data_IF_124157819502
#
_entry.id   IF_124157819502
#
_cell.length_a   1.000
_cell.length_b   1.000
_cell.length_c   1.000
_cell.angle_alpha   90.00
_cell.angle_beta   90.00
_cell.angle_gamma   90.00
#
_symmetry.space_group_name_H-M   'P 1'
#
loop_
_entity.id
_entity.type
_entity.pdbx_description
1 polymer ?
#
# COMPACT_ATOMS: atom_id res chain seq x y z
N UNK A 1 13.56 14.48 1.13
CA UNK A 1 12.10 14.74 0.64
C UNK A 1 10.67 14.49 1.85
N UNK A 2 9.92 15.45 2.12
CA UNK A 2 8.93 15.59 2.71
C UNK A 2 8.05 14.62 2.09
N UNK A 3 7.19 13.63 3.01
CA UNK A 3 6.42 12.81 2.83
C UNK A 3 5.17 12.91 3.28
N UNK A 4 4.03 12.87 3.06
CA UNK A 4 3.25 12.00 3.86
C UNK A 4 2.42 10.38 3.77
N UNK A 5 3.09 10.11 5.08
CA UNK A 5 2.69 8.72 5.33
C UNK A 5 0.87 8.45 5.56
N UNK A 6 0.09 7.47 4.83
CA UNK A 6 -1.42 7.43 5.05
C UNK A 6 -1.02 6.01 5.22
N UNK A 7 -1.91 5.77 6.06
CA UNK A 7 -2.43 4.03 7.13
C UNK A 7 -4.12 3.85 6.89
N UNK A 8 -4.09 3.37 5.75
CA UNK A 8 -5.94 3.48 5.84
C UNK A 8 -5.89 1.77 6.52
N UNK A 9 -7.14 2.58 7.37
CA UNK A 9 -7.40 1.02 8.58
C UNK A 9 -8.79 1.01 9.06
N UNK A 10 -9.26 -0.31 9.10
CA UNK A 10 -10.22 -0.94 9.40
C UNK A 10 -10.69 -2.18 10.20
N UNK A 11 -10.84 -1.73 11.67
CA UNK A 11 -10.87 -3.01 12.43
C UNK A 11 -9.27 -3.12 12.68
N UNK A 12 -8.26 -2.68 12.88
CA UNK A 12 -6.91 -3.22 13.36
C UNK A 12 -6.22 -2.24 14.56
N UNK A 13 -7.05 -2.76 15.54
CA UNK A 13 -7.19 -1.92 17.29
C UNK A 13 -6.03 -2.87 17.56
N UNK A 14 -5.41 -4.16 16.97
CA UNK A 14 -4.09 -4.84 17.62
C UNK A 14 -2.89 -4.25 16.98
N UNK A 15 -2.96 -3.50 15.79
CA UNK A 15 -1.90 -3.33 14.75
C UNK A 15 -1.61 -1.87 14.49
N UNK A 16 -2.26 -0.77 15.00
CA UNK A 16 -2.88 0.52 14.59
C UNK A 16 -1.51 1.53 15.59
N UNK A 17 -1.46 1.14 16.54
CA UNK A 17 -0.44 1.65 17.66
C UNK A 17 1.09 1.31 17.02
N UNK A 18 0.97 0.65 17.30
CA UNK A 18 2.49 -0.15 16.87
C UNK A 18 2.92 0.59 15.33
N UNK A 19 2.21 0.61 14.34
CA UNK A 19 2.09 0.87 13.02
C UNK A 19 2.46 2.64 12.68
N UNK A 20 1.86 3.13 14.05
CA UNK A 20 1.85 4.51 14.07
C UNK A 20 3.63 4.66 14.50
N UNK A 21 3.61 4.28 16.22
CA UNK A 21 5.07 4.49 16.35
C UNK A 21 6.06 3.77 15.89
N UNK A 22 6.15 3.57 14.86
CA UNK A 22 7.13 2.91 13.98
C UNK A 22 7.67 3.92 13.10
N UNK A 23 6.12 4.83 12.12
CA UNK A 23 6.33 5.53 11.45
C UNK A 23 6.88 6.65 11.99
N UNK A 24 6.24 7.00 13.03
CA UNK A 24 6.51 8.32 14.09
C UNK A 24 8.58 8.15 14.06
N UNK A 25 8.78 7.24 14.12
CA UNK A 25 10.16 7.10 14.73
C UNK A 25 11.24 6.87 13.17
N UNK A 26 10.57 7.05 12.14
CA UNK A 26 11.37 6.91 11.09
C UNK A 26 10.93 8.45 10.32
N UNK A 27 9.55 9.02 10.69
CA UNK A 27 9.87 10.76 10.51
C UNK A 27 10.88 11.33 10.40
N UNK A 28 11.28 12.80 9.86
CA UNK A 28 11.69 13.74 9.63
C UNK A 28 10.76 14.95 10.33
N UNK A 29 11.50 16.52 10.49
CA UNK A 29 10.86 17.67 10.69
C UNK A 29 9.73 18.05 9.26
N UNK A 30 8.92 18.08 9.29
CA UNK A 30 7.92 18.46 8.45
C UNK A 30 6.80 17.14 7.34
N UNK A 31 7.44 15.66 7.98
CA UNK A 31 6.56 15.02 7.65
C UNK A 31 5.23 14.80 8.20
N UNK A 32 4.55 14.31 7.50
CA UNK A 32 3.01 13.71 7.82
C UNK A 32 2.69 12.75 8.03
N UNK A 33 1.52 12.44 9.23
CA UNK A 33 1.30 10.71 8.70
C UNK A 33 -0.22 11.11 8.54
N UNK A 34 -0.92 10.22 8.15
CA UNK A 34 -2.75 10.82 7.97
C UNK A 34 -3.12 9.48 8.33
N UNK A 35 -3.47 8.76 9.28
CA UNK A 35 -4.32 7.71 9.29
C UNK A 35 -5.78 7.92 8.80
N UNK A 36 -6.67 7.26 7.92
CA UNK A 36 -7.68 6.80 7.79
C UNK A 36 -8.58 5.76 7.98
N UNK A 37 -8.97 6.25 9.30
CA UNK A 37 -10.40 4.97 9.93
C UNK A 37 -11.34 4.68 8.74
N UNK A 38 -12.04 3.42 7.97
CA UNK A 38 -12.68 3.54 7.19
C UNK A 38 -13.92 2.67 7.78
N UNK A 39 -14.26 3.30 9.03
CA UNK A 39 -15.19 3.01 9.77
C UNK A 39 -15.44 1.84 10.47
N UNK A 40 -14.08 1.40 11.32
CA UNK A 40 -14.32 0.80 12.16
C UNK A 40 -14.93 0.58 13.53
N UNK A 41 -15.19 -0.77 13.84
CA UNK A 41 -16.35 -1.15 14.95
C UNK A 41 -16.02 -0.98 16.09
N UNK A 42 -14.24 -1.52 15.83
CA UNK A 42 -13.26 -1.50 17.24
C UNK A 42 -13.08 -0.03 17.31
N UNK A 43 -11.82 -0.47 18.44
CA UNK A 43 -10.78 0.92 19.21
C UNK A 43 -9.63 1.50 18.01
N UNK A 44 -10.01 0.93 16.77
CA UNK A 44 -8.68 1.66 16.11
C UNK A 44 -8.78 3.05 15.56
N UNK A 45 -10.50 3.68 15.57
CA UNK A 45 -10.18 5.23 15.67
C UNK A 45 -9.50 5.78 16.87
N UNK A 46 -10.11 5.29 18.34
CA UNK A 46 -9.78 5.99 19.55
C UNK A 46 -8.17 5.64 19.40
N UNK A 47 -7.28 4.77 19.08
CA UNK A 47 -6.45 4.21 19.59
C UNK A 47 -4.96 5.33 18.37
N UNK A 48 -5.57 5.22 17.14
CA UNK A 48 -5.05 5.80 16.37
C UNK A 48 -5.30 7.69 16.56
N UNK A 49 -6.57 7.58 17.16
CA UNK A 49 -6.22 9.71 17.92
C UNK A 49 -5.61 10.12 19.06
N UNK A 50 -5.24 8.95 19.93
CA UNK A 50 -4.56 8.93 21.05
C UNK A 50 -2.82 9.63 20.78
N UNK A 51 -2.68 8.25 19.32
CA UNK A 51 -1.17 8.64 19.25
C UNK A 51 -0.74 9.79 18.77
N UNK A 52 -1.46 10.90 18.34
CA UNK A 52 -1.58 12.44 18.01
C UNK A 52 -1.12 12.60 16.56
N UNK A 53 -1.47 11.62 15.92
CA UNK A 53 -1.25 11.64 14.22
C UNK A 53 -2.52 12.63 14.40
N UNK A 54 -2.90 12.76 12.34
CA UNK A 54 -3.84 13.37 11.47
C UNK A 54 -4.62 11.95 11.60
N UNK A 55 -5.85 12.06 12.49
CA UNK A 55 -7.23 10.66 11.98
C UNK A 55 -7.82 11.54 11.15
N UNK A 56 -8.35 10.72 10.18
CA UNK A 56 -9.87 11.02 9.45
C UNK A 56 -10.40 10.04 9.47
N UNK A 57 -12.08 10.30 9.38
CA UNK A 57 -12.64 8.93 9.83
C UNK A 57 -14.35 8.86 8.77
N UNK A 58 -14.49 7.81 8.19
CA UNK A 58 -15.06 8.05 7.79
C UNK A 58 -16.76 7.34 8.61
N UNK A 59 -17.69 7.89 8.44
CA UNK A 59 -18.75 6.99 8.48
C UNK A 59 -19.23 5.71 8.53
N UNK A 60 -19.19 5.18 7.11
CA UNK A 60 -19.23 3.48 6.77
C UNK A 60 -18.03 2.89 6.56
N UNK A 61 -18.40 1.65 6.58
CA UNK A 61 -16.95 1.32 5.57
C UNK A 61 -17.05 1.36 4.01
N UNK A 62 -16.28 2.39 3.25
CA UNK A 62 -16.34 2.42 1.95
C UNK A 62 -15.28 1.50 0.78
N UNK A 63 -14.36 1.03 1.71
CA UNK A 63 -13.59 0.01 1.18
C UNK A 63 -11.68 0.48 1.05
N UNK A 64 -11.03 0.01 1.46
CA UNK A 64 -9.46 0.29 0.91
C UNK A 64 -9.19 1.41 0.19
N UNK A 65 -9.40 1.55 -0.88
CA UNK A 65 -9.03 2.56 -2.25
C UNK A 65 -9.58 4.04 -1.97
N UNK A 66 -11.27 3.70 -1.03
CA UNK A 66 -11.58 4.96 -0.81
C UNK A 66 -10.80 5.87 0.53
N UNK A 67 -10.35 4.94 1.17
CA UNK A 67 -9.41 5.69 2.27
C UNK A 67 -8.52 5.86 2.11
N UNK A 68 -7.47 5.26 0.86
CA UNK A 68 -6.54 5.48 0.87
C UNK A 68 -6.69 7.02 -0.64
N UNK A 69 -7.67 7.02 -1.26
CA UNK A 69 -8.10 8.46 -1.91
C UNK A 69 -8.53 9.51 -0.94
N UNK A 70 -8.80 9.24 0.05
CA UNK A 70 -9.52 10.35 1.56
C UNK A 70 -7.75 10.96 2.16
N UNK A 71 -7.01 9.79 1.92
CA UNK A 71 -5.85 9.84 2.64
C UNK A 71 -4.86 10.50 1.50
N UNK A 72 -5.00 10.74 0.34
CA UNK A 72 -4.08 11.43 -0.96
C UNK A 72 -4.74 12.64 -1.16
N UNK A 73 -5.84 12.97 -0.75
CA UNK A 73 -6.92 14.40 -0.52
C UNK A 73 -6.37 15.66 0.01
N UNK A 74 -5.85 14.65 1.32
CA UNK A 74 -5.80 15.41 2.79
C UNK A 74 -4.42 15.51 3.18
N UNK A 75 -3.10 15.13 2.25
CA UNK A 75 -1.92 14.71 2.45
C UNK A 75 -1.43 16.30 1.71
N UNK A 76 -0.59 16.78 2.68
CA UNK A 76 0.24 18.24 2.58
C UNK A 76 1.28 17.78 1.47
N UNK A 77 2.79 16.74 1.46
CA UNK A 77 3.08 16.40 0.82
C UNK A 77 3.13 15.78 -0.44
N UNK A 78 4.34 16.39 -1.09
CA UNK A 78 4.24 15.97 -2.54
C UNK A 78 4.80 14.43 -2.91
N UNK A 79 5.40 13.98 -1.78
CA UNK A 79 6.14 12.21 -1.99
C UNK A 79 5.05 11.59 -0.69
N UNK A 80 4.05 10.81 -1.37
CA UNK A 80 3.02 10.13 -0.37
C UNK A 80 3.62 8.41 0.14
N UNK A 81 3.60 8.35 0.85
CA UNK A 81 3.98 6.64 1.47
C UNK A 81 2.66 6.22 1.83
N UNK A 82 2.58 4.83 1.24
CA UNK A 82 0.78 4.17 2.01
C UNK A 82 1.87 2.85 2.86
N UNK A 83 1.12 2.48 3.93
CA UNK A 83 1.43 1.21 4.69
C UNK A 83 0.28 0.92 4.95
N UNK A 84 0.10 -0.55 5.32
CA UNK A 84 -0.93 -1.04 5.95
C UNK A 84 -1.32 -1.24 7.66
N UNK A 85 -2.07 -0.95 8.27
CA UNK A 85 -2.17 -1.07 9.57
C UNK A 85 -2.39 -1.99 10.83
N UNK A 86 -1.59 -3.20 9.77
CA UNK A 86 -1.62 -4.55 9.94
C UNK A 86 -0.36 -5.12 11.00
N UNK A 87 0.55 -4.35 10.63
CA UNK A 87 2.00 -4.98 10.79
C UNK A 87 2.73 -5.32 9.95
N UNK A 88 2.44 -5.92 9.00
CA UNK A 88 2.75 -6.92 7.96
C UNK A 88 4.07 -6.57 7.46
N UNK A 89 3.99 -4.55 7.29
CA UNK A 89 5.09 -4.25 6.57
C UNK A 89 6.37 -3.25 7.95
N UNK A 90 7.00 -3.35 7.42
CA UNK A 90 8.27 -2.59 7.78
C UNK A 90 8.62 -1.15 7.89
N UNK A 91 8.35 0.29 8.61
CA UNK A 91 8.28 1.09 8.20
C UNK A 91 9.97 1.62 8.66
N UNK A 92 10.51 0.65 8.92
CA UNK A 92 12.16 0.62 8.79
C UNK A 92 12.50 1.28 7.29
N UNK A 93 12.04 0.88 6.34
CA UNK A 93 12.31 0.82 4.96
C UNK A 93 12.00 1.82 4.34
N UNK A 94 10.86 2.90 4.64
CA UNK A 94 10.65 3.63 3.82
C UNK A 94 11.75 5.19 3.98
N UNK A 95 12.83 5.36 4.93
CA UNK A 95 14.16 6.06 4.35
C UNK A 95 14.57 5.53 2.83
N UNK A 96 14.68 4.33 3.06
CA UNK A 96 15.44 3.84 1.85
C UNK A 96 14.50 3.71 0.79
N UNK A 97 13.44 3.74 0.55
CA UNK A 97 12.48 3.76 -0.20
C UNK A 97 12.25 5.45 -0.91
N UNK A 98 12.18 6.49 -0.13
CA UNK A 98 12.27 7.83 -0.33
C UNK A 98 14.01 7.66 -0.85
N UNK A 99 14.94 7.73 -0.92
CA UNK A 99 16.45 7.86 -1.36
C UNK A 99 15.67 7.07 -2.68
N UNK A 100 15.48 5.58 -3.27
CA UNK A 100 15.15 5.04 -4.32
C UNK A 100 13.97 6.06 -5.55
N UNK A 101 13.21 6.58 -4.70
CA UNK A 101 12.53 7.70 -5.45
C UNK A 101 13.29 9.14 -6.07
N UNK A 102 14.16 9.38 -5.91
CA UNK A 102 15.40 10.31 -6.65
C UNK A 102 15.28 9.47 -7.82
N UNK A 103 15.11 8.46 -8.32
CA UNK A 103 15.28 8.16 -9.77
C UNK A 103 14.07 7.01 -9.89
N UNK A 104 13.23 6.82 -9.63
CA UNK A 104 11.46 6.16 -9.47
C UNK A 104 10.64 7.31 -9.18
N UNK A 105 9.85 6.96 -9.78
CA UNK A 105 7.94 7.72 -9.45
C UNK A 105 7.47 7.04 -8.81
N UNK A 106 7.61 5.51 -8.74
CA UNK A 106 6.59 4.54 -8.07
C UNK A 106 7.64 3.63 -7.46
N UNK A 107 8.29 3.67 -6.20
CA UNK A 107 8.68 2.41 -5.47
C UNK A 107 7.61 1.74 -4.45
N UNK A 108 8.12 0.44 -4.37
CA UNK A 108 7.51 -0.45 -3.83
C UNK A 108 8.37 -1.18 -3.05
N UNK A 109 7.48 -1.75 -1.34
CA UNK A 109 8.24 -2.92 -0.72
C UNK A 109 8.03 -4.30 -1.37
N UNK A 110 8.70 -4.84 -1.97
CA UNK A 110 8.40 -6.31 -2.49
C UNK A 110 9.31 -7.50 -1.41
N UNK A 111 7.93 -8.00 -0.78
CA UNK A 111 8.23 -9.16 -0.03
C UNK A 111 8.80 -10.61 -0.73
N UNK A 112 8.59 -10.33 -1.73
CA UNK A 112 9.05 -11.63 -2.56
C UNK A 112 9.99 -11.64 -3.69
N UNK A 113 10.88 -10.13 -3.79
CA UNK A 113 12.13 -10.26 -3.95
C UNK A 113 13.46 -11.20 -3.37
N UNK A 114 13.37 -11.54 -2.37
CA UNK A 114 14.03 -12.59 -1.85
C UNK A 114 13.49 -13.50 -1.65
N UNK A 115 12.67 -14.03 -2.36
CA UNK A 115 11.41 -15.12 -2.20
C UNK A 115 10.71 -15.51 -1.08
N UNK A 116 10.14 -16.47 -0.51
CA UNK A 116 8.42 -16.24 -0.44
C UNK A 116 8.93 -16.13 1.32
N UNK A 117 8.10 -14.94 2.08
CA UNK A 117 8.22 -15.01 3.21
C UNK A 117 7.84 -16.20 4.51
N UNK A 118 8.63 -16.20 5.79
CA UNK A 118 8.70 -16.98 6.28
C UNK A 118 7.12 -16.52 7.25
N UNK A 119 6.73 -17.72 7.41
CA UNK A 119 5.27 -17.93 7.72
C UNK A 119 3.82 -17.29 7.26
N UNK A 120 4.14 -17.30 5.82
CA UNK A 120 3.19 -17.26 4.31
C UNK A 120 2.65 -18.96 4.41
N UNK A 121 1.40 -18.95 4.23
CA UNK A 121 1.25 -20.04 3.44
C UNK A 121 1.66 -20.37 2.22
N UNK A 122 2.67 -21.73 1.90
CA UNK A 122 3.27 -21.73 1.18
C UNK A 122 2.38 -21.81 -0.38
N UNK A 123 1.00 -21.96 -1.03
CA UNK A 123 0.47 -21.75 -1.77
C UNK A 123 0.14 -20.00 -1.96
N UNK A 124 -0.10 -19.70 -1.16
CA UNK A 124 -0.36 -17.77 -0.82
C UNK A 124 1.01 -17.66 -1.54
N UNK A 125 2.40 -17.54 -1.44
CA UNK A 125 3.33 -17.47 -1.65
C UNK A 125 3.56 -17.98 -3.36
N UNK A 126 3.02 -19.05 -3.80
CA UNK A 126 3.39 -19.48 -5.22
C UNK A 126 1.94 -18.82 -5.79
N UNK A 127 0.94 -18.23 -5.52
CA UNK A 127 -0.18 -17.70 -5.78
C UNK A 127 0.74 -15.58 -6.27
N UNK A 128 0.91 -15.74 -5.41
CA UNK A 128 1.77 -14.34 -5.49
C UNK A 128 2.37 -14.12 -6.70
N UNK A 129 3.74 -15.23 -6.62
CA UNK A 129 4.76 -15.29 -7.73
C UNK A 129 4.11 -15.42 -8.91
N UNK A 130 3.42 -16.54 -9.43
CA UNK A 130 2.72 -16.67 -10.66
C UNK A 130 2.04 -15.60 -10.55
N UNK A 131 1.08 -14.63 -9.95
CA UNK A 131 0.68 -13.42 -9.90
C UNK A 131 1.00 -12.32 -10.74
N UNK A 132 2.60 -12.26 -9.98
CA UNK A 132 3.58 -11.19 -10.37
C UNK A 132 4.13 -11.44 -12.02
N UNK A 133 4.34 -13.13 -12.03
CA UNK A 133 5.23 -13.19 -13.10
C UNK A 133 4.06 -12.94 -14.25
N UNK A 134 2.81 -13.41 -14.62
CA UNK A 134 1.73 -12.94 -15.14
C UNK A 134 1.68 -11.32 -15.71
N UNK A 135 1.62 -11.09 -14.34
CA UNK A 135 1.29 -9.22 -14.80
C UNK A 135 2.93 -8.55 -15.36
N UNK A 136 4.26 -9.11 -15.41
CA UNK A 136 5.01 -8.59 -15.24
C UNK A 136 5.23 -9.21 -17.23
N UNK A 137 4.27 -10.41 -17.68
CA UNK A 137 4.13 -10.30 -18.90
C UNK A 137 3.31 -9.45 -19.69
N UNK A 138 2.06 -9.22 -19.18
CA UNK A 138 1.19 -8.39 -19.50
C UNK A 138 1.84 -6.76 -19.59
N UNK A 139 2.72 -6.45 -18.83
CA UNK A 139 3.06 -5.02 -18.35
C UNK A 139 4.55 -5.08 -19.39
N UNK A 140 5.19 -5.96 -19.54
CA UNK A 140 6.33 -6.25 -20.55
C UNK A 140 7.60 -5.32 -19.42
N UNK A 141 7.35 -5.82 -18.08
CA UNK A 141 9.06 -5.15 -16.85
C UNK A 141 8.49 -6.46 -15.77
N UNK A 142 9.17 -6.61 -15.30
CA UNK A 142 10.17 -7.78 -14.01
C UNK A 142 8.69 -6.55 -13.22
N UNK A 143 8.35 -7.84 -12.10
CA UNK A 143 7.96 -8.00 -11.02
C UNK A 143 7.90 -8.85 -10.30
N UNK A 144 8.66 -8.27 -8.80
CA UNK A 144 8.07 -9.30 -7.54
C UNK A 144 7.21 -9.63 -6.95
N UNK A 145 6.32 -8.08 -6.60
CA UNK A 145 5.27 -7.97 -5.66
C UNK A 145 4.50 -6.78 -6.17
N UNK A 146 3.11 -7.20 -6.84
CA UNK A 146 1.83 -6.58 -7.43
C UNK A 146 1.02 -6.07 -6.16
N UNK A 147 0.91 -6.91 -5.23
CA UNK A 147 -0.08 -6.62 -3.99
C UNK A 147 0.59 -5.80 -2.53
N UNK A 148 1.40 -5.57 -2.90
CA UNK A 148 2.09 -4.86 -1.51
C UNK A 148 1.11 -3.32 -1.19
N UNK A 149 0.99 -3.47 0.15
CA UNK A 149 0.71 -2.23 0.46
C UNK A 149 1.75 -0.94 0.87
N UNK A 150 3.24 -1.22 1.15
CA UNK A 150 4.44 -0.35 1.42
C UNK A 150 4.37 0.36 -0.03
N UNK A 151 4.38 1.53 -0.44
CA UNK A 151 4.22 1.82 -1.90
C UNK A 151 4.97 3.42 -0.76
N UNK A 152 6.09 3.98 -1.80
CA UNK A 152 6.42 5.33 -1.94
C UNK A 152 6.36 5.82 -3.50
N UNK A 153 5.68 7.38 -3.56
CA UNK A 153 5.40 7.67 -4.89
C UNK A 153 5.67 9.26 -5.16
N UNK A 154 5.52 9.70 -6.53
CA UNK A 154 5.12 11.46 -6.31
C UNK A 154 3.10 11.54 -6.70
N UNK A 155 2.89 12.08 -6.07
CA UNK A 155 1.55 12.74 -6.22
C UNK A 155 1.06 12.56 -7.48
N UNK A 156 1.89 13.08 -8.12
CA UNK A 156 1.50 13.45 -9.67
C UNK A 156 1.18 12.07 -9.63
N UNK A 157 2.03 11.16 -9.62
CA UNK A 157 1.67 9.74 -10.43
C UNK A 157 0.51 9.23 -10.10
N UNK A 158 -0.38 9.43 -8.86
CA UNK A 158 -1.48 8.53 -8.37
C UNK A 158 -2.35 9.56 -8.94
N UNK A 159 -2.63 11.08 -8.99
CA UNK A 159 -2.98 12.33 -10.00
C UNK A 159 -3.31 11.90 -11.27
N UNK A 160 -2.42 11.33 -12.18
CA UNK A 160 -2.79 11.14 -13.45
C UNK A 160 -2.71 9.46 -13.55
N UNK A 161 -2.63 8.69 -12.77
CA UNK A 161 -3.18 7.25 -12.56
C UNK A 161 -4.73 7.10 -13.03
N UNK A 162 -5.58 8.04 -12.44
CA UNK A 162 -7.50 7.67 -12.47
C UNK A 162 -7.63 6.15 -12.41
N UNK A 163 -7.31 6.15 -11.09
CA UNK A 163 -7.53 4.66 -10.37
C UNK A 163 -9.52 4.31 -10.22
N UNK A 164 -9.90 3.23 -11.05
CA UNK A 164 -11.15 2.99 -10.86
C UNK A 164 -11.66 1.92 -9.63
N UNK A 165 -10.58 1.33 -9.39
CA UNK A 165 -10.54 0.26 -8.29
C UNK A 165 -11.13 0.98 -6.93
N UNK A 166 -12.09 0.17 -6.31
CA UNK A 166 -12.93 0.23 -5.08
C UNK A 166 -12.19 -0.58 -3.61
N UNK A 167 -11.70 -1.55 -4.02
CA UNK A 167 -11.07 -2.38 -2.93
C UNK A 167 -9.75 -2.59 -2.73
N UNK A 168 -9.38 -3.95 -2.37
CA UNK A 168 -7.67 -4.42 -2.44
C UNK A 168 -6.79 -4.64 -4.16
N UNK A 169 -7.42 -3.97 -5.17
CA UNK A 169 -7.14 -4.25 -6.35
C UNK A 169 -6.92 -3.03 -6.42
N UNK A 170 -6.89 -2.10 -6.07
CA UNK A 170 -5.84 -1.03 -6.02
C UNK A 170 -4.83 -0.94 -6.28
N UNK A 171 -4.08 -1.85 -5.54
CA UNK A 171 -2.35 -1.99 -5.96
C UNK A 171 -2.08 -2.60 -6.78
N UNK A 172 -2.81 -3.25 -7.22
CA UNK A 172 -2.64 -4.17 -8.96
C UNK A 172 -2.90 -3.02 -9.97
N UNK A 173 -4.14 -2.25 -9.72
CA UNK A 173 -4.56 -1.05 -10.94
C UNK A 173 -3.60 0.12 -10.99
N UNK A 174 -2.83 0.44 -9.92
CA UNK A 174 -2.14 1.38 -9.70
C UNK A 174 -0.72 0.96 -10.16
N UNK A 175 -0.30 0.22 -9.70
CA UNK A 175 0.90 -0.37 -10.61
C UNK A 175 0.77 -0.59 -12.13
N UNK A 176 -0.01 -1.52 -12.66
CA UNK A 176 -0.20 -1.06 -14.33
C UNK A 176 -0.24 -0.26 -15.07
N UNK A 177 -1.54 0.78 -14.02
CA UNK A 177 -1.68 2.32 -14.91
C UNK A 177 -0.29 3.07 -15.09
N UNK A 178 0.54 2.67 -13.91
CA UNK A 178 1.87 3.66 -13.83
C UNK A 178 2.76 2.82 -14.70
N UNK A 179 2.68 1.65 -14.66
CA UNK A 179 3.87 1.05 -15.45
C UNK A 179 3.59 1.54 -17.14
N UNK A 180 2.03 1.50 -17.73
CA UNK A 180 1.50 1.64 -18.55
C UNK A 180 1.62 3.31 -19.45
N UNK A 181 1.93 4.19 -18.45
CA UNK A 181 1.93 5.40 -18.28
C UNK A 181 3.63 5.97 -18.27
N UNK A 182 4.00 5.11 -18.73
CA UNK A 182 6.05 4.91 -18.40
C UNK A 182 6.11 5.64 -17.30
N UNK A 183 5.59 5.26 -16.37
CA UNK A 183 6.52 6.25 -14.46
C UNK A 183 7.31 4.94 -14.29
N UNK A 184 8.64 5.71 -13.85
CA UNK A 184 9.65 4.97 -13.28
C UNK A 184 9.58 4.31 -12.30
N UNK A 185 9.15 2.70 -12.49
CA UNK A 185 9.05 2.19 -10.99
C UNK A 185 9.88 1.10 -10.58
N UNK A 186 10.56 1.20 -9.51
CA UNK A 186 11.39 0.52 -8.45
C UNK A 186 10.87 -0.88 -7.35
N UNK A 187 11.58 -1.62 -7.13
CA UNK A 187 11.27 -2.71 -6.05
C UNK A 187 12.54 -1.93 -4.53
N UNK A 188 11.73 -2.48 -3.56
CA UNK A 188 13.18 -2.49 -2.64
C UNK A 188 12.46 -3.44 -1.53
N UNK A 189 13.73 -4.31 -1.56
CA UNK A 189 13.12 -6.23 -0.85
C UNK A 189 12.84 -5.66 0.86
N UNK A 190 11.97 -6.45 0.81
CA UNK A 190 11.25 -6.46 2.80
C UNK A 190 11.08 -7.29 2.87
N UNK A 191 11.57 -7.34 4.49
CA UNK A 191 10.83 -8.81 5.44
C UNK A 191 9.49 -8.39 5.80
N UNK A 192 8.94 -9.08 5.50
CA UNK A 192 7.39 -9.13 5.88
C UNK A 192 6.85 -9.72 6.95
N UNK A 193 6.70 -8.87 8.16
CA UNK A 193 6.65 -9.18 9.88
C UNK A 193 5.08 -10.08 9.84
N UNK A 194 4.92 -11.23 10.82
CA UNK A 194 3.77 -11.49 10.82
C UNK A 194 2.73 -10.42 11.34
N UNK A 195 1.41 -10.54 10.39
CA UNK A 195 0.32 -9.77 10.50
C UNK A 195 -0.55 -9.78 11.52
N UNK A 196 -1.20 -8.97 12.69
CA UNK A 196 -1.53 -8.43 13.51
C UNK A 196 -3.40 -8.53 13.15
N UNK A 197 -4.05 -9.43 13.65
CA UNK A 197 -5.47 -9.21 13.41
C UNK A 197 -5.64 -10.05 12.81
N UNK A 198 -7.49 -10.16 12.42
CA UNK A 198 -8.15 -10.28 11.22
C UNK A 198 -8.05 -9.95 9.73
N UNK A 199 -7.78 -11.38 9.11
CA UNK A 199 -7.55 -10.35 7.23
C UNK A 199 -8.67 -10.94 6.90
N UNK A 200 -9.65 -10.00 5.99
CA UNK A 200 -10.37 -10.10 5.26
C UNK A 200 -10.82 -10.69 3.69
N UNK A 201 -9.38 -11.07 3.29
CA UNK A 201 -9.04 -11.80 1.74
C UNK A 201 -9.95 -12.49 2.12
N UNK A 202 -10.55 -12.59 0.68
CA UNK A 202 -11.25 -13.90 0.54
C UNK A 202 -10.46 -14.32 -0.92
N UNK A 203 -9.68 -15.45 -0.78
CA UNK A 203 -8.80 -15.53 -1.83
C UNK A 203 -9.41 -15.66 -3.49
N UNK A 204 -10.09 -16.47 -3.74
CA UNK A 204 -10.46 -16.30 -4.87
C UNK A 204 -11.07 -15.40 -5.63
N UNK A 205 -12.05 -14.79 -5.20
CA UNK A 205 -12.53 -13.31 -5.30
C UNK A 205 -11.42 -12.18 -5.48
N UNK A 206 -10.59 -12.33 -4.81
CA UNK A 206 -9.67 -11.47 -4.82
C UNK A 206 -8.64 -11.50 -6.12
N UNK A 207 -8.22 -13.00 -6.37
CA UNK A 207 -7.63 -12.94 -7.53
C UNK A 207 -7.76 -12.58 -9.21
N UNK A 208 -9.74 -13.08 -9.16
CA UNK A 208 -10.21 -12.67 -10.09
C UNK A 208 -10.25 -11.14 -10.51
N UNK A 209 -10.05 -10.60 -8.78
CA UNK A 209 -9.99 -9.12 -9.54
C UNK A 209 -8.63 -8.35 -9.61
N UNK A 210 -7.84 -8.99 -8.56
CA UNK A 210 -6.68 -8.43 -9.02
C UNK A 210 -6.38 -8.58 -10.78
N UNK A 211 -6.64 -9.92 -11.43
CA UNK A 211 -6.37 -9.71 -12.89
C UNK A 211 -7.09 -8.82 -13.73
N UNK A 212 -8.45 -8.36 -13.43
CA UNK A 212 -9.71 -7.28 -13.98
C UNK A 212 -9.10 -6.21 -13.71
N UNK A 213 -7.98 -5.64 -12.49
CA UNK A 213 -7.39 -4.53 -12.43
C UNK A 213 -6.18 -4.40 -13.29
N UNK A 214 -5.48 -5.45 -12.99
CA UNK A 214 -4.13 -5.39 -14.07
C UNK A 214 -4.58 -5.11 -15.79
N UNK A 215 -5.28 -5.96 -16.04
CA UNK A 215 -6.01 -5.49 -17.63
C UNK A 215 -6.35 -4.27 -17.72
N UNK A 216 -6.95 -3.75 -16.44
CA UNK A 216 -7.79 -2.25 -16.33
C UNK A 216 -6.97 -1.20 -16.53
N UNK A 217 -6.34 -1.54 -15.75
CA UNK A 217 -4.72 -0.77 -15.90
C UNK A 217 -4.23 -0.08 -17.00
N UNK A 218 -3.54 -1.73 -18.03
CA UNK A 218 -2.99 -1.63 -19.02
C UNK A 218 -4.08 -1.13 -20.14
N UNK A 219 -5.09 -2.07 -20.46
CA UNK A 219 -5.68 -2.05 -21.70
C UNK A 219 -7.04 -0.26 -21.42
N UNK A 220 -7.14 -0.31 -20.69
CA UNK A 220 -8.79 0.85 -20.25
C UNK A 220 -8.34 1.92 -19.36
N UNK A 221 -8.42 3.34 -20.20
CA UNK A 221 -8.29 4.37 -19.71
C UNK A 221 -9.72 4.97 -18.37
#
# INVERSE_FOLDING_TARGET
MLKTIIIPALNEEKGIEEVIRRCQAVCSKGDEIVVVDDGSADRTYSLAKKSGVRVLKHKVNKGKAFALRTGFKAAKNEILVTIDADCTYPPEVIPEMTVVLKDADLVVGSRFKNGIPKGLPVYRGIANIAGAEVTSIILGRRLTDVTTGLRAFRKEVIENCHIKAKGLDFEAEFTARAITKRYRYAEVPIVAEERKGQSSLRFFRHMYLFFVAVLRGRFFD
#
